data_IF_955597081828
#
_entry.id   IF_955597081828
#
_cell.length_a   1.000
_cell.length_b   1.000
_cell.length_c   1.000
_cell.angle_alpha   90.00
_cell.angle_beta   90.00
_cell.angle_gamma   90.00
#
_symmetry.space_group_name_H-M   'P 1'
#
loop_
_entity.id
_entity.type
_entity.pdbx_description
1 polymer ?
#
# COMPACT_ATOMS: atom_id res chain seq x y z
N UNK A 1 1.56 -6.57 -6.15
CA UNK A 1 1.80 -5.25 -6.27
C UNK A 1 0.50 -4.70 -6.73
N UNK A 2 -0.75 -5.24 -7.04
CA UNK A 2 -2.10 -4.64 -7.66
C UNK A 2 -2.68 -3.92 -6.98
N UNK A 3 -2.11 -3.25 -5.58
CA UNK A 3 -2.91 -2.05 -4.81
C UNK A 3 -3.81 -2.47 -3.39
N UNK A 4 -3.61 -3.23 -3.26
CA UNK A 4 -4.75 -4.16 -1.93
C UNK A 4 -4.51 -2.91 -1.14
N UNK A 5 -3.33 -2.62 -0.25
CA UNK A 5 -2.61 -1.97 0.83
C UNK A 5 -3.05 -0.51 0.27
N UNK A 6 -2.90 -0.16 -1.01
CA UNK A 6 -2.80 1.21 -1.14
C UNK A 6 -4.72 1.58 -0.99
N UNK A 7 -5.78 0.82 -1.57
CA UNK A 7 -7.08 0.96 -1.44
C UNK A 7 -7.54 1.53 -0.42
N UNK A 8 -6.72 0.42 0.77
CA UNK A 8 -7.16 0.83 2.15
C UNK A 8 -7.03 2.19 2.72
N UNK A 9 -5.58 2.38 2.73
CA UNK A 9 -5.45 3.94 2.55
C UNK A 9 -5.87 4.77 1.66
N UNK A 10 -6.41 4.54 0.64
CA UNK A 10 -7.22 5.66 -0.12
C UNK A 10 -8.28 5.83 0.71
N UNK A 11 -9.08 4.57 1.18
CA UNK A 11 -10.24 4.53 1.66
C UNK A 11 -10.58 5.09 3.26
N UNK A 12 -9.39 5.43 3.92
CA UNK A 12 -8.63 6.25 5.37
C UNK A 12 -9.26 7.31 5.37
N UNK A 13 -8.06 7.97 4.21
CA UNK A 13 -8.00 8.99 3.33
C UNK A 13 -9.31 9.46 3.05
N UNK A 14 -10.32 8.81 2.22
CA UNK A 14 -11.57 9.72 1.53
C UNK A 14 -12.36 9.50 2.97
N UNK A 15 -12.41 9.24 3.86
CA UNK A 15 -13.69 9.30 4.96
C UNK A 15 -13.11 10.03 5.98
N UNK A 16 -11.62 10.15 5.95
CA UNK A 16 -10.88 11.52 6.80
C UNK A 16 -10.99 10.44 8.48
N UNK A 17 -10.53 9.35 8.07
CA UNK A 17 -10.10 8.63 9.36
C UNK A 17 -8.31 8.10 9.16
N UNK A 18 -8.03 7.55 10.72
CA UNK A 18 -6.59 6.92 10.61
C UNK A 18 -6.57 5.52 9.83
N UNK A 19 -5.49 5.27 9.57
CA UNK A 19 -5.21 4.12 8.75
C UNK A 19 -4.39 3.01 9.78
N UNK A 20 -4.90 2.19 10.54
CA UNK A 20 -4.29 1.00 11.33
C UNK A 20 -3.79 0.00 10.44
N UNK A 21 -2.07 -0.48 10.27
CA UNK A 21 -2.32 -1.81 9.64
C UNK A 21 -1.35 -2.44 10.31
N UNK A 22 -1.35 -3.46 10.36
CA UNK A 22 -0.87 -5.10 11.09
C UNK A 22 -0.35 -5.78 9.66
N UNK A 23 0.78 -5.90 9.42
CA UNK A 23 1.52 -6.82 8.60
C UNK A 23 1.19 -8.40 9.36
N UNK A 24 0.58 -9.32 9.13
CA UNK A 24 0.23 -10.29 9.23
C UNK A 24 1.79 -11.36 9.46
N UNK A 25 2.88 -11.18 8.45
CA UNK A 25 4.07 -11.83 8.61
C UNK A 25 4.54 -11.59 9.70
N UNK A 26 4.55 -10.59 10.47
CA UNK A 26 4.88 -10.10 12.03
C UNK A 26 4.33 -11.46 13.21
N UNK A 27 3.26 -11.52 12.67
CA UNK A 27 2.06 -12.47 13.40
C UNK A 27 2.30 -13.80 13.60
N UNK A 28 3.09 -14.57 12.76
CA UNK A 28 2.99 -15.86 12.63
C UNK A 28 3.49 -16.89 13.17
N UNK A 29 3.91 -16.84 14.80
CA UNK A 29 4.48 -17.16 15.61
C UNK A 29 3.39 -17.12 17.07
N UNK A 30 2.80 -18.13 18.08
CA UNK A 30 1.95 -18.18 18.83
C UNK A 30 2.65 -16.82 20.04
N UNK A 31 3.40 -16.31 20.35
CA UNK A 31 3.84 -15.83 21.43
C UNK A 31 4.08 -14.08 20.52
N UNK A 32 3.90 -13.85 19.18
CA UNK A 32 3.60 -12.89 18.42
C UNK A 32 2.46 -12.48 18.75
N UNK A 33 1.52 -13.01 18.85
CA UNK A 33 -0.35 -12.65 18.94
C UNK A 33 -0.40 -11.51 20.44
N UNK A 34 0.99 -11.61 21.45
CA UNK A 34 0.87 -11.23 22.86
C UNK A 34 0.97 -10.03 22.64
N UNK A 35 1.69 -9.53 21.44
CA UNK A 35 1.99 -7.86 20.85
C UNK A 35 0.45 -7.11 20.28
N UNK A 36 -0.33 -8.11 19.86
CA UNK A 36 -1.58 -7.69 19.23
C UNK A 36 -2.52 -7.34 20.38
N UNK A 37 -2.63 -8.75 21.49
CA UNK A 37 -4.08 -8.41 22.38
C UNK A 37 -3.40 -8.48 23.29
N UNK A 38 -2.11 -8.46 23.84
CA UNK A 38 -1.11 -8.33 25.33
C UNK A 38 -0.69 -9.47 25.82
N UNK A 39 0.08 -9.45 26.91
CA UNK A 39 0.29 -10.70 27.04
C UNK A 39 -0.34 -11.46 28.65
N UNK A 40 -0.44 -12.53 28.40
CA UNK A 40 -1.18 -13.03 29.90
C UNK A 40 -0.81 -12.72 31.22
N UNK A 41 -1.61 -12.50 32.37
CA UNK A 41 -0.46 -12.16 33.83
C UNK A 41 0.46 -13.51 33.91
N UNK A 42 1.67 -12.45 34.48
CA UNK A 42 2.79 -13.87 34.86
C UNK A 42 3.85 -13.89 33.39
N UNK A 43 3.43 -13.26 32.42
CA UNK A 43 4.23 -13.72 31.37
C UNK A 43 5.18 -11.78 31.27
N UNK A 44 6.44 -12.06 30.77
CA UNK A 44 7.31 -10.92 30.31
C UNK A 44 6.38 -9.92 29.70
N UNK A 45 6.57 -8.90 29.78
CA UNK A 45 6.13 -7.63 29.23
C UNK A 45 4.57 -7.34 29.52
N UNK A 46 4.19 -7.94 30.63
CA UNK A 46 2.71 -7.73 31.18
C UNK A 46 2.50 -6.46 32.06
N UNK A 47 4.12 -5.99 32.74
CA UNK A 47 3.79 -5.06 33.38
C UNK A 47 4.32 -3.46 32.90
N UNK A 48 4.60 -3.83 31.17
CA UNK A 48 4.66 -2.26 30.70
C UNK A 48 3.39 -2.39 29.90
N UNK A 49 2.96 -0.96 31.10
CA UNK A 49 1.36 -0.60 30.78
C UNK A 49 1.55 -0.07 29.84
N UNK A 50 1.85 0.30 28.64
CA UNK A 50 1.80 0.61 27.36
C UNK A 50 1.35 -0.73 26.23
N UNK A 51 2.22 -1.83 26.35
CA UNK A 51 1.77 -2.83 25.91
C UNK A 51 0.85 -3.35 26.61
N UNK A 52 0.24 -3.86 27.62
CA UNK A 52 -0.60 -4.24 28.36
C UNK A 52 -1.75 -5.03 27.84
N UNK A 53 -2.31 -4.43 27.39
CA UNK A 53 -3.58 -4.13 26.57
C UNK A 53 -3.47 -4.62 25.10
N UNK A 54 -2.40 -4.73 24.63
CA UNK A 54 -1.82 -5.65 23.17
C UNK A 54 -1.82 -4.12 21.98
N UNK A 55 -0.99 -4.47 21.06
CA UNK A 55 -1.14 -2.75 20.44
C UNK A 55 -2.60 -3.01 19.53
N UNK A 56 -3.48 -3.51 18.88
CA UNK A 56 -4.55 -3.72 18.53
C UNK A 56 -5.57 -2.79 19.39
N UNK A 57 -5.60 -3.67 20.46
CA UNK A 57 -6.68 -3.33 21.46
C UNK A 57 -6.73 -1.56 21.64
N UNK A 58 -5.49 -1.30 22.05
CA UNK A 58 -4.99 0.02 22.36
C UNK A 58 -4.90 1.05 21.03
N UNK A 59 -4.68 0.51 20.07
CA UNK A 59 -5.04 1.56 19.13
C UNK A 59 -6.36 1.37 18.29
N UNK A 60 -6.84 0.54 18.42
CA UNK A 60 -8.96 0.64 17.95
C UNK A 60 -9.38 1.27 19.31
N UNK A 61 -8.98 1.58 20.58
CA UNK A 61 -9.15 2.48 21.32
C UNK A 61 -9.56 3.62 21.36
N UNK A 62 -8.12 4.36 20.99
CA UNK A 62 -7.21 6.14 20.27
C UNK A 62 -8.24 6.31 19.26
N UNK A 63 -8.71 5.50 18.71
CA UNK A 63 -9.16 5.67 17.44
C UNK A 63 -10.15 4.30 17.05
N UNK A 64 -11.72 4.87 17.20
CA UNK A 64 -12.87 3.84 17.28
C UNK A 64 -13.31 4.73 16.00
N UNK A 65 -12.97 4.83 15.25
CA UNK A 65 -13.43 5.03 13.28
C UNK A 65 -12.41 4.65 12.55
N UNK A 66 -11.35 3.72 12.71
CA UNK A 66 -10.10 3.92 12.17
C UNK A 66 -10.47 2.69 10.70
N UNK A 67 -9.72 2.67 9.81
CA UNK A 67 -10.12 1.92 8.96
C UNK A 67 -8.66 0.77 8.98
N UNK A 68 -9.25 -0.23 9.88
CA UNK A 68 -8.02 -1.23 10.28
C UNK A 68 -7.64 -2.45 8.99
N UNK A 69 -6.46 -2.21 8.58
CA UNK A 69 -5.75 -2.95 7.55
C UNK A 69 -4.89 -4.31 7.97
N UNK A 70 -5.56 -5.65 8.50
CA UNK A 70 -4.34 -7.08 8.30
C UNK A 70 -3.99 -7.29 6.84
N UNK A 71 -2.73 -6.91 6.92
CA UNK A 71 -2.16 -6.99 5.30
C UNK A 71 -1.60 -8.61 5.44
N UNK A 72 -1.73 -9.14 4.39
CA UNK A 72 -1.29 -11.02 4.31
C UNK A 72 -1.67 -11.94 5.88
N UNK A 73 -3.39 -12.14 5.73
CA UNK A 73 -3.90 -12.74 6.30
C UNK A 73 -3.57 -13.96 6.50
N UNK A 74 -3.24 -14.64 5.50
CA UNK A 74 -2.66 -16.26 5.29
C UNK A 74 -1.51 -16.28 6.10
N UNK A 75 -0.82 -15.38 6.10
CA UNK A 75 0.48 -15.16 7.19
C UNK A 75 0.32 -15.83 8.55
N UNK A 76 -0.97 -14.93 9.16
CA UNK A 76 -1.07 -15.63 10.83
C UNK A 76 -1.37 -16.49 11.40
N UNK A 77 -0.83 -16.58 12.53
CA UNK A 77 -0.89 -17.34 13.33
C UNK A 77 -2.64 -17.81 13.48
N UNK A 78 -3.39 -19.16 13.52
CA UNK A 78 -4.35 -19.18 13.90
C UNK A 78 -5.46 -18.67 14.97
N UNK A 79 -4.75 -17.96 15.66
CA UNK A 79 -4.86 -17.16 17.20
C UNK A 79 -5.92 -15.97 16.83
N UNK A 80 -5.08 -15.32 15.06
CA UNK A 80 -5.43 -13.85 15.19
C UNK A 80 -6.81 -14.32 14.27
N UNK A 81 -6.59 -15.34 13.25
CA UNK A 81 -8.41 -15.61 13.04
C UNK A 81 -9.41 -15.76 13.79
N UNK A 82 -9.53 -16.11 14.96
CA UNK A 82 -10.25 -16.60 16.46
C UNK A 82 -10.37 -15.00 17.04
N UNK A 83 -9.56 -14.22 16.87
CA UNK A 83 -9.70 -12.99 17.64
C UNK A 83 -10.42 -12.22 16.36
N UNK A 84 -10.18 -12.37 15.25
CA UNK A 84 -10.78 -11.72 13.89
C UNK A 84 -12.52 -12.17 14.05
N UNK A 85 -12.93 -13.06 14.33
CA UNK A 85 -14.23 -13.41 14.76
C UNK A 85 -14.52 -13.29 15.64
N UNK A 86 -14.17 -12.92 17.03
CA UNK A 86 -14.59 -12.02 18.09
C UNK A 86 -14.87 -10.84 17.67
N UNK A 87 -14.26 -9.59 16.88
CA UNK A 87 -14.61 -8.89 16.27
C UNK A 87 -15.67 -8.94 15.35
N UNK A 88 -15.80 -9.43 14.56
CA UNK A 88 -16.70 -9.45 13.55
C UNK A 88 -17.94 -10.16 14.02
N UNK A 89 -17.96 -10.95 15.45
CA UNK A 89 -19.23 -11.26 15.35
C UNK A 89 -19.70 -10.44 16.65
N UNK A 90 -18.97 -9.94 17.85
CA UNK A 90 -19.47 -9.00 18.91
C UNK A 90 -19.03 -7.71 18.71
N UNK A 91 -18.75 -7.44 17.68
CA UNK A 91 -17.86 -5.95 17.93
C UNK A 91 -17.10 -5.32 18.81
N UNK A 92 -16.32 -6.51 19.60
CA UNK A 92 -15.81 -6.07 20.55
C UNK A 92 -13.93 -6.80 20.32
N UNK A 93 -12.76 -6.35 20.74
CA UNK A 93 -12.47 -7.19 21.20
C UNK A 93 -11.36 -7.04 22.67
N UNK A 94 -11.21 -8.16 23.43
CA UNK A 94 -10.80 -8.22 24.64
C UNK A 94 -9.12 -8.25 25.01
N UNK A 95 -8.58 -7.62 25.38
CA UNK A 95 -7.29 -7.55 25.66
C UNK A 95 -6.81 -8.60 26.70
N UNK A 96 -5.22 -9.26 26.83
CA UNK A 96 -5.10 -10.51 27.95
C UNK A 96 -5.06 -9.56 29.51
N UNK A 97 -5.13 -8.27 29.74
CA UNK A 97 -4.79 -7.82 30.79
C UNK A 97 -6.61 -7.43 31.06
N UNK A 98 -7.78 -8.02 30.40
CA UNK A 98 -9.05 -7.31 30.49
C UNK A 98 -9.64 -6.27 29.95
N UNK A 99 -9.08 -5.25 29.12
CA UNK A 99 -9.03 -4.31 28.45
C UNK A 99 -9.98 -4.57 27.52
N UNK A 100 -11.22 -3.90 27.61
CA UNK A 100 -11.95 -4.03 25.96
C UNK A 100 -11.71 -2.64 24.99
N UNK A 101 -11.48 -3.02 23.95
CA UNK A 101 -11.82 -2.02 22.82
C UNK A 101 -13.53 -2.07 21.76
N UNK A 102 -14.03 -1.33 21.58
CA UNK A 102 -15.23 -1.22 20.87
C UNK A 102 -15.00 -1.39 19.59
N UNK A 103 -14.88 -2.08 18.87
CA UNK A 103 -14.68 -2.54 17.30
C UNK A 103 -16.19 -2.30 16.22
N UNK A 104 -16.93 -1.68 16.70
CA UNK A 104 -18.26 -1.32 16.16
C UNK A 104 -18.33 -0.16 15.04
N UNK A 105 -17.42 0.20 14.96
CA UNK A 105 -17.37 1.59 13.92
C UNK A 105 -16.24 1.78 13.08
N UNK A 106 -15.59 0.75 13.48
CA UNK A 106 -14.19 0.16 12.65
C UNK A 106 -14.72 -0.27 11.25
N UNK A 107 -13.75 0.13 10.32
CA UNK A 107 -13.78 -0.24 8.83
C UNK A 107 -12.70 -1.56 8.97
N UNK A 108 -12.93 -2.67 8.69
CA UNK A 108 -12.51 -3.88 8.85
C UNK A 108 -11.52 -4.06 7.70
N UNK A 109 -10.72 -4.26 7.18
CA UNK A 109 -10.14 -5.12 6.20
C UNK A 109 -8.93 -6.28 6.42
N UNK A 110 -9.15 -6.82 5.54
CA UNK A 110 -7.95 -7.78 5.29
C UNK A 110 -7.97 -7.96 3.85
N UNK A 111 -6.22 -8.13 3.55
CA UNK A 111 -5.89 -8.86 1.95
C UNK A 111 -4.89 -10.30 2.55
N UNK A 112 -4.99 -10.79 1.21
CA UNK A 112 -4.48 -11.89 1.26
C UNK A 112 -4.12 -12.03 -0.32
N UNK A 113 -2.90 -12.66 -0.69
CA UNK A 113 -2.63 -13.50 -2.03
C UNK A 113 -3.00 -14.75 -2.29
N UNK A 114 -3.41 -15.50 -1.54
CA UNK A 114 -3.91 -17.20 -1.40
C UNK A 114 -4.19 -17.35 -3.19
N UNK A 115 -4.74 -16.27 -3.40
CA UNK A 115 -5.54 -16.72 -5.34
C UNK A 115 -4.06 -16.83 -6.12
N UNK A 116 -3.18 -15.87 -5.98
CA UNK A 116 -1.74 -15.53 -6.54
C UNK A 116 -1.24 -16.56 -6.72
N UNK A 117 -1.14 -17.20 -5.59
CA UNK A 117 -0.27 -18.26 -5.15
C UNK A 117 -0.43 -19.56 -5.69
N UNK A 118 -1.57 -19.87 -5.96
CA UNK A 118 -2.62 -20.91 -6.34
C UNK A 118 -2.24 -21.31 -7.89
N UNK A 119 -2.42 -20.02 -8.95
CA UNK A 119 -2.64 -19.78 -9.98
C UNK A 119 -1.00 -19.83 -10.55
N UNK A 120 0.15 -19.62 -9.25
CA UNK A 120 1.54 -19.97 -9.76
C UNK A 120 2.13 -21.67 -9.41
N UNK A 121 1.68 -21.78 -8.95
CA UNK A 121 1.90 -23.59 -8.53
C UNK A 121 1.19 -24.60 -10.04
N UNK A 122 0.37 -24.09 -10.55
CA UNK A 122 -0.36 -25.05 -11.66
C UNK A 122 0.07 -24.35 -12.86
N UNK A 123 0.94 -23.42 -13.25
CA UNK A 123 1.60 -22.94 -14.36
C UNK A 123 2.77 -24.07 -14.61
N UNK A 124 3.05 -24.68 -13.51
CA UNK A 124 4.29 -25.89 -13.48
C UNK A 124 4.17 -26.75 -14.83
N UNK A 125 2.54 -26.85 -15.07
CA UNK A 125 2.22 -28.09 -15.51
C UNK A 125 1.49 -27.78 -16.88
N UNK A 126 1.95 -28.81 -17.90
CA UNK A 126 1.61 -28.04 -20.00
C UNK A 126 0.26 -28.24 -19.50
N UNK A 127 -0.13 -26.99 -20.10
CA UNK A 127 -1.79 -26.59 -20.59
C UNK A 127 -2.20 -25.17 -19.53
N UNK A 128 -2.37 -24.20 -19.87
CA UNK A 128 -2.83 -22.82 -19.96
C UNK A 128 -4.23 -23.27 -19.95
N UNK A 129 -5.21 -23.55 -19.02
CA UNK A 129 -6.33 -23.06 -18.54
C UNK A 129 -6.74 -22.45 -17.59
N UNK A 130 -6.92 -20.90 -18.20
CA UNK A 130 -7.46 -20.12 -16.97
C UNK A 130 -8.75 -20.73 -16.46
N UNK A 131 -8.31 -21.32 -15.39
CA UNK A 131 -9.67 -21.48 -14.26
C UNK A 131 -10.11 -20.43 -13.65
N UNK A 132 -11.22 -20.17 -13.90
CA UNK A 132 -11.98 -19.30 -13.06
C UNK A 132 -12.81 -19.86 -12.06
N UNK A 133 -12.10 -20.15 -11.17
CA UNK A 133 -12.81 -20.71 -9.54
C UNK A 133 -11.71 -20.77 -8.55
N UNK A 134 -10.58 -21.69 -9.03
CA UNK A 134 -9.53 -21.82 -8.55
C UNK A 134 -9.30 -20.69 -7.42
N UNK A 135 -9.32 -19.34 -7.10
CA UNK A 135 -8.81 -18.63 -6.24
C UNK A 135 -9.82 -18.78 -4.85
N UNK A 136 -11.44 -18.83 -5.64
CA UNK A 136 -12.33 -19.37 -4.60
C UNK A 136 -12.14 -20.51 -3.94
N UNK A 137 -11.44 -21.91 -4.17
CA UNK A 137 -10.93 -22.79 -4.25
C UNK A 137 -10.03 -22.64 -2.68
N UNK A 138 -9.07 -22.21 -2.77
CA UNK A 138 -7.85 -21.64 -1.75
C UNK A 138 -8.24 -20.93 -1.14
N UNK A 139 -9.46 -19.83 -1.29
CA UNK A 139 -10.40 -19.25 -0.11
C UNK A 139 -10.83 -19.35 0.91
N UNK A 140 -11.64 -21.05 -0.13
CA UNK A 140 -12.59 -21.72 0.99
C UNK A 140 -11.55 -22.76 1.82
N UNK A 141 -10.62 -23.13 1.35
CA UNK A 141 -9.55 -23.78 2.06
C UNK A 141 -9.04 -22.91 3.28
N UNK A 142 -8.33 -22.14 3.39
CA UNK A 142 -7.83 -21.10 4.22
C UNK A 142 -9.03 -20.34 5.16
N UNK A 143 -9.86 -19.88 4.60
CA UNK A 143 -11.34 -19.74 5.47
C UNK A 143 -12.12 -20.53 6.01
N UNK A 144 -12.39 -21.06 7.17
CA UNK A 144 -13.36 -21.76 6.90
C UNK A 144 -14.87 -21.40 7.18
N UNK A 145 -16.12 -21.84 6.93
CA UNK A 145 -17.39 -21.32 5.93
C UNK A 145 -18.05 -20.28 7.56
N UNK A 146 -17.51 -20.30 8.30
CA UNK A 146 -17.90 -19.44 9.56
C UNK A 146 -17.49 -17.94 9.78
N UNK A 147 -16.08 -18.06 9.19
CA UNK A 147 -15.12 -16.67 8.70
C UNK A 147 -15.96 -15.96 7.67
N UNK A 148 -15.88 -16.67 6.36
CA UNK A 148 -16.73 -15.98 5.36
C UNK A 148 -17.98 -15.53 5.35
N UNK A 149 -18.85 -16.25 6.10
CA UNK A 149 -20.17 -15.90 5.90
C UNK A 149 -20.36 -14.30 7.07
N UNK A 150 -19.14 -14.33 7.70
CA UNK A 150 -18.94 -12.74 8.14
C UNK A 150 -18.28 -11.70 7.66
N UNK A 151 -18.10 -11.82 6.48
CA UNK A 151 -17.49 -10.95 5.50
C UNK A 151 -18.66 -10.36 4.77
N UNK A 152 -18.64 -9.16 4.81
CA UNK A 152 -19.92 -8.57 4.19
C UNK A 152 -19.15 -8.01 2.38
N UNK A 153 -18.09 -8.46 2.11
CA UNK A 153 -17.84 -8.31 0.49
C UNK A 153 -16.14 -9.26 0.32
N UNK A 154 -15.86 -9.35 -0.48
CA UNK A 154 -15.46 -9.92 -1.07
C UNK A 154 -14.14 -9.40 -2.38
N UNK A 155 -13.41 -8.62 -2.37
CA UNK A 155 -13.00 -8.32 -3.67
C UNK A 155 -11.70 -8.40 -4.16
N UNK A 156 -11.90 -8.93 -5.43
CA UNK A 156 -10.69 -9.55 -5.95
C UNK A 156 -10.17 -8.42 -6.72
N UNK A 157 -8.63 -8.31 -6.79
CA UNK A 157 -7.92 -7.58 -7.47
C UNK A 157 -6.63 -8.25 -8.43
N UNK A 158 -7.45 -7.49 -9.83
CA UNK A 158 -6.74 -8.73 -11.29
C UNK A 158 -5.09 -7.70 -11.45
N UNK A 159 -4.30 -8.46 -12.30
CA UNK A 159 -3.02 -7.99 -12.52
C UNK A 159 -3.58 -6.55 -13.42
N UNK A 160 -2.60 -5.75 -12.94
CA UNK A 160 -2.69 -4.25 -13.76
C UNK A 160 -2.61 -4.15 -15.18
N UNK A 161 -3.46 -3.29 -15.49
CA UNK A 161 -3.95 -3.16 -17.19
C UNK A 161 -2.34 -1.97 -17.72
N UNK A 162 -1.55 -1.50 -18.53
CA UNK A 162 -0.79 -0.42 -18.75
C UNK A 162 -1.35 0.45 -18.73
N UNK A 163 -2.74 1.30 -18.70
CA UNK A 163 -3.16 2.19 -18.87
C UNK A 163 -3.03 2.40 -17.15
N UNK A 164 -3.45 1.94 -16.34
CA UNK A 164 -3.15 1.86 -14.98
C UNK A 164 -2.11 2.13 -14.17
N UNK A 165 -0.89 1.13 -15.59
CA UNK A 165 0.27 1.56 -15.32
C UNK A 165 0.92 2.83 -14.64
N UNK A 166 0.51 3.50 -16.41
CA UNK A 166 0.37 4.79 -16.71
C UNK A 166 -0.03 5.79 -15.88
N UNK A 167 -1.16 5.67 -15.58
CA UNK A 167 -1.52 6.06 -14.32
C UNK A 167 -0.75 6.45 -13.23
N UNK A 168 -0.79 5.23 -12.58
CA UNK A 168 0.59 5.15 -11.44
C UNK A 168 1.82 5.49 -11.26
N UNK A 169 2.74 5.66 -12.87
CA UNK A 169 3.59 6.41 -13.22
C UNK A 169 3.56 8.06 -12.97
N UNK A 170 1.96 8.49 -13.33
CA UNK A 170 2.01 9.77 -13.49
C UNK A 170 1.81 10.41 -12.09
N UNK A 171 1.20 9.50 -11.26
CA UNK A 171 1.05 9.94 -9.51
C UNK A 171 2.37 9.99 -9.39
N UNK A 172 3.05 8.96 -9.28
CA UNK A 172 4.62 9.23 -9.17
C UNK A 172 5.15 10.75 -8.98
N UNK A 173 5.12 11.15 -10.33
CA UNK A 173 5.76 12.31 -10.97
C UNK A 173 5.09 13.19 -10.41
N UNK A 174 3.66 13.33 -10.37
CA UNK A 174 2.88 14.32 -8.86
C UNK A 174 3.41 14.61 -8.11
N UNK A 175 3.76 13.21 -7.43
CA UNK A 175 4.18 13.44 -5.88
C UNK A 175 5.73 13.72 -5.46
N UNK A 176 6.36 13.51 -6.85
CA UNK A 176 7.94 14.29 -7.13
C UNK A 176 8.17 15.56 -7.16
N UNK A 177 6.58 16.27 -8.18
CA UNK A 177 6.41 17.73 -8.09
C UNK A 177 5.81 18.32 -7.04
N UNK A 178 5.52 17.70 -6.09
CA UNK A 178 5.01 18.56 -4.83
C UNK A 178 6.48 18.07 -3.66
N UNK A 179 7.22 17.48 -3.95
CA UNK A 179 8.17 17.48 -2.75
C UNK A 179 9.65 18.50 -3.66
N UNK A 180 9.45 18.84 -4.65
CA UNK A 180 10.07 19.77 -5.41
C UNK A 180 9.75 21.24 -5.83
N UNK A 181 8.05 21.67 -5.32
CA UNK A 181 8.19 22.62 -5.44
C UNK A 181 8.33 24.00 -4.56
N UNK A 182 9.23 23.35 -3.35
CA UNK A 182 10.20 25.08 -2.66
C UNK A 182 11.26 25.22 -3.31
N UNK A 183 11.47 24.53 -4.45
CA UNK A 183 12.77 24.14 -4.95
C UNK A 183 12.53 25.13 -6.58
N UNK A 184 11.32 25.23 -6.90
CA UNK A 184 11.00 25.65 -7.72
C UNK A 184 11.19 25.30 -8.56
N UNK A 185 11.59 24.08 -9.36
CA UNK A 185 11.45 22.66 -9.50
C UNK A 185 9.97 21.47 -10.07
N UNK A 186 10.09 21.70 -11.38
CA UNK A 186 8.80 21.11 -12.36
C UNK A 186 9.52 19.77 -13.30
N UNK A 187 9.21 18.55 -12.89
CA UNK A 187 9.55 17.59 -13.86
C UNK A 187 8.39 16.78 -14.34
N UNK A 188 8.48 16.98 -15.83
CA UNK A 188 7.83 16.21 -16.88
C UNK A 188 8.64 15.45 -17.35
N UNK A 189 8.10 14.40 -17.91
CA UNK A 189 8.11 12.94 -18.89
C UNK A 189 7.78 12.97 -19.80
N UNK A 190 7.88 12.00 -21.26
CA UNK A 190 7.28 12.04 -22.10
C UNK A 190 6.57 10.79 -22.51
N UNK A 191 5.74 10.34 -23.07
CA UNK A 191 4.88 9.19 -23.24
C UNK A 191 5.99 7.67 -23.20
N UNK A 192 7.06 8.01 -23.94
CA UNK A 192 8.18 7.42 -24.45
C UNK A 192 8.83 6.91 -23.25
N UNK A 193 9.40 7.69 -22.36
CA UNK A 193 9.79 7.81 -21.45
C UNK A 193 9.15 6.75 -20.05
N UNK A 194 8.08 7.40 -19.95
CA UNK A 194 6.37 6.57 -19.66
C UNK A 194 6.29 5.41 -19.22
N UNK A 195 6.49 4.77 -21.03
CA UNK A 195 6.17 3.22 -21.12
C UNK A 195 7.50 2.51 -20.97
N UNK A 196 8.86 3.29 -21.18
CA UNK A 196 10.26 2.63 -20.72
C UNK A 196 9.99 2.47 -18.99
N UNK A 197 10.09 3.06 -18.12
CA UNK A 197 9.20 3.56 -17.55
C UNK A 197 9.02 1.85 -16.16
N UNK A 198 7.64 1.74 -17.29
CA UNK A 198 6.54 0.80 -17.20
C UNK A 198 6.67 -0.27 -17.36
N UNK A 199 7.77 -0.94 -18.76
CA UNK A 199 8.80 -2.00 -18.83
C UNK A 199 9.62 -2.28 -18.35
N UNK A 200 10.65 -1.18 -17.48
CA UNK A 200 11.50 -1.60 -16.82
C UNK A 200 11.02 -1.70 -15.43
N UNK A 201 9.95 -1.51 -14.86
CA UNK A 201 9.80 -1.27 -13.54
C UNK A 201 8.28 -2.39 -13.19
N UNK A 202 8.25 -3.06 -14.52
CA UNK A 202 7.15 -3.93 -13.93
C UNK A 202 7.60 -5.56 -13.78
N UNK A 203 7.43 -6.33 -13.18
CA UNK A 203 7.20 -7.62 -12.63
C UNK A 203 5.88 -7.99 -12.31
N UNK A 204 6.25 -9.28 -13.43
CA UNK A 204 5.03 -9.95 -13.32
C UNK A 204 4.08 -10.98 -12.11
N UNK A 205 5.42 -11.42 -11.01
CA UNK A 205 5.39 -11.30 -9.63
C UNK A 205 4.93 -10.49 -8.70
N UNK A 206 5.77 -9.41 -8.67
CA UNK A 206 5.67 -8.08 -8.03
C UNK A 206 4.48 -6.98 -8.40
N UNK A 207 4.25 -7.04 -9.85
CA UNK A 207 3.37 -6.27 -9.92
C UNK A 207 3.84 -4.76 -10.09
N UNK A 208 3.12 -3.34 -9.82
CA UNK A 208 3.98 -2.43 -9.47
C UNK A 208 5.23 -1.84 -8.81
N UNK A 209 5.10 -3.22 -7.59
CA UNK A 209 5.95 -2.43 -7.03
C UNK A 209 7.50 -1.81 -7.04
N UNK A 210 8.20 -2.53 -8.20
CA UNK A 210 9.37 -2.25 -8.52
C UNK A 210 9.29 -0.68 -9.16
N UNK A 211 8.37 -0.65 -9.46
CA UNK A 211 7.97 0.83 -10.22
C UNK A 211 8.82 2.29 -9.95
N UNK A 212 8.14 1.85 -8.18
CA UNK A 212 8.90 3.48 -7.76
C UNK A 212 9.72 3.09 -7.22
N UNK A 213 10.98 2.15 -7.13
CA UNK A 213 12.40 2.21 -7.37
C UNK A 213 12.96 2.43 -8.29
N UNK A 214 12.85 2.28 -9.34
CA UNK A 214 13.03 2.30 -10.53
C UNK A 214 12.69 4.15 -11.04
N UNK A 215 11.47 4.46 -10.49
CA UNK A 215 11.93 6.12 -10.49
C UNK A 215 12.55 6.86 -9.62
N UNK A 216 12.71 6.19 -8.50
CA UNK A 216 13.51 6.60 -7.32
C UNK A 216 15.50 6.85 -7.79
N UNK A 217 15.65 5.56 -8.09
CA UNK A 217 17.23 5.40 -9.18
C UNK A 217 17.62 6.17 -10.79
N UNK A 218 16.30 6.85 -11.51
CA UNK A 218 16.59 6.95 -12.86
C UNK A 218 15.96 8.30 -12.54
N UNK A 219 15.01 9.19 -12.31
CA UNK A 219 14.37 9.98 -11.85
C UNK A 219 15.26 11.09 -10.83
N UNK A 220 14.39 10.42 -9.49
CA UNK A 220 14.88 11.30 -8.66
C UNK A 220 16.28 11.32 -7.97
N UNK A 221 16.71 10.26 -8.11
CA UNK A 221 18.63 10.60 -7.70
C UNK A 221 18.99 11.25 -8.87
N UNK A 222 19.39 11.54 -10.29
CA UNK A 222 19.51 12.33 -11.32
C UNK A 222 19.17 14.03 -10.74
N UNK A 223 18.03 13.87 -10.68
CA UNK A 223 17.68 14.73 -10.00
C UNK A 223 17.69 15.78 -8.94
N UNK A 224 17.91 15.31 -7.80
CA UNK A 224 18.59 15.71 -6.31
C UNK A 224 19.95 16.10 -6.67
N UNK A 225 20.75 15.62 -8.04
CA UNK A 225 22.30 15.85 -8.11
C UNK A 225 22.00 17.03 -8.90
N UNK A 226 20.87 17.56 -9.38
CA UNK A 226 21.07 18.70 -10.64
C UNK A 226 20.62 19.89 -9.22
N UNK A 227 19.70 19.48 -9.24
CA UNK A 227 19.14 20.35 -7.53
C UNK A 227 20.22 20.43 -6.81
N UNK A 228 21.09 19.41 -6.14
CA UNK A 228 22.18 20.40 -4.87
C UNK A 228 23.23 21.04 -5.86
N UNK A 229 23.87 20.34 -6.79
CA UNK A 229 25.19 20.74 -7.52
C UNK A 229 25.46 20.89 -8.66
N UNK A 230 23.91 21.22 -9.64
CA UNK A 230 24.16 21.47 -10.87
C UNK A 230 22.69 22.44 -11.30
N UNK A 231 22.65 22.35 -12.36
CA UNK A 231 21.72 23.01 -13.35
C UNK A 231 20.37 24.26 -12.70
N UNK A 232 20.12 23.39 -11.43
CA UNK A 232 18.60 23.42 -10.69
C UNK A 232 18.84 23.83 -9.40
N UNK A 233 19.68 24.40 -9.33
CA UNK A 233 20.00 24.98 -7.88
C UNK A 233 18.83 26.62 -7.37
N UNK A 234 18.50 27.03 -8.84
CA UNK A 234 17.77 28.37 -8.79
C UNK A 234 16.34 27.77 -9.40
N UNK A 235 15.97 26.92 -9.64
CA UNK A 235 14.94 25.83 -10.11
C UNK A 235 14.98 25.99 -11.62
N UNK A 236 13.63 25.32 -12.15
CA UNK A 236 13.82 24.93 -13.59
C UNK A 236 12.98 24.38 -13.84
N UNK A 237 12.90 23.63 -14.83
CA UNK A 237 12.00 22.78 -15.73
C UNK A 237 12.99 21.27 -16.22
N UNK A 238 12.53 20.30 -15.87
CA UNK A 238 13.17 19.13 -16.35
C UNK A 238 12.00 18.46 -17.13
N UNK A 239 12.64 18.03 -18.18
CA UNK A 239 12.28 16.66 -19.25
C UNK A 239 12.78 15.53 -19.25
N UNK A 240 12.11 14.68 -18.85
CA UNK A 240 12.55 12.91 -18.90
C UNK A 240 12.47 12.02 -19.85
N UNK A 241 13.21 12.38 -20.93
CA UNK A 241 12.94 11.55 -22.06
C UNK A 241 13.67 10.34 -22.22
N UNK A 242 13.66 9.47 -23.54
CA UNK A 242 14.59 8.79 -23.70
C UNK A 242 15.88 9.38 -24.51
N UNK A 243 17.37 8.58 -24.50
CA UNK A 243 17.99 8.69 -25.88
C UNK A 243 17.55 7.98 -26.89
N UNK A 244 18.69 8.48 -28.23
CA UNK A 244 18.45 8.25 -29.47
C UNK A 244 19.11 6.88 -29.74
N UNK A 245 19.77 6.36 -28.37
CA UNK A 245 20.99 4.80 -28.40
C UNK A 245 19.72 4.53 -28.94
N UNK A 246 20.93 3.06 -29.33
CA UNK A 246 20.34 1.57 -29.45
C UNK A 246 19.89 0.47 -28.89
N UNK A 247 20.56 0.70 -27.32
CA UNK A 247 19.72 1.11 -26.02
C UNK A 247 19.74 1.98 -25.68
N UNK A 248 17.58 2.29 -25.76
CA UNK A 248 16.94 3.42 -25.22
C UNK A 248 17.85 3.32 -23.38
N UNK A 249 18.16 4.51 -23.09
CA UNK A 249 17.87 4.65 -21.01
C UNK A 249 17.42 6.46 -21.56
N UNK A 250 16.98 6.19 -20.12
CA UNK A 250 16.26 7.78 -19.64
C UNK A 250 17.43 8.94 -19.79
N UNK A 251 17.12 9.94 -20.06
CA UNK A 251 17.75 10.89 -20.23
C UNK A 251 17.07 12.33 -19.30
N UNK A 252 17.40 12.54 -18.31
CA UNK A 252 17.02 13.56 -17.58
C UNK A 252 17.72 15.25 -17.43
N UNK A 253 16.84 15.90 -18.66
CA UNK A 253 17.52 16.57 -19.38
C UNK A 253 17.14 18.13 -18.70
N UNK A 254 17.93 19.19 -18.81
CA UNK A 254 17.32 20.43 -17.91
C UNK A 254 16.79 21.50 -18.95
N UNK A 255 15.72 21.89 -19.13
CA UNK A 255 15.15 22.89 -20.59
C UNK A 255 15.11 24.39 -19.82
N UNK A 256 15.82 25.14 -20.54
CA UNK A 256 15.93 26.18 -19.75
C UNK A 256 14.55 27.38 -19.42
N UNK A 257 14.89 27.79 -18.35
CA UNK A 257 13.59 28.60 -17.75
C UNK A 257 12.79 29.72 -18.56
N UNK A 258 12.06 28.98 -19.15
CA UNK A 258 11.24 30.28 -19.98
C UNK A 258 10.61 31.19 -18.65
N UNK A 259 11.18 32.03 -18.29
CA UNK A 259 10.42 33.47 -16.96
C UNK A 259 9.15 32.92 -17.05
N UNK A 260 8.41 32.25 -16.83
CA UNK A 260 6.97 31.94 -16.32
C UNK A 260 6.80 33.11 -14.71
N UNK A 261 6.30 34.48 -15.55
CA UNK A 261 5.90 35.39 -14.68
C UNK A 261 4.77 34.87 -14.35
N UNK A 262 4.06 34.36 -13.47
CA UNK A 262 2.95 33.80 -12.50
C UNK A 262 2.91 32.50 -12.56
N UNK A 263 3.65 31.87 -11.67
CA UNK A 263 3.28 30.59 -10.80
C UNK A 263 2.07 30.99 -9.62
N UNK A 264 1.16 30.75 -9.71
CA UNK A 264 0.33 30.70 -8.36
C UNK A 264 -0.19 28.92 -8.52
N UNK A 265 0.35 28.45 -7.33
CA UNK A 265 -0.16 27.10 -7.48
C UNK A 265 -1.38 26.55 -7.17
N UNK A 266 -2.31 25.97 -8.02
CA UNK A 266 -3.35 25.67 -7.68
C UNK A 266 -3.16 24.95 -6.48
N UNK A 267 -3.68 25.37 -5.37
CA UNK A 267 -4.50 25.24 -4.12
C UNK A 267 -5.27 24.61 -4.69
N UNK A 268 -5.70 23.42 -4.79
CA UNK A 268 -7.48 22.67 -4.72
C UNK A 268 -8.05 23.24 -3.23
N UNK A 269 -8.68 24.10 -3.76
CA UNK A 269 -9.72 24.36 -2.96
C UNK A 269 -10.66 23.56 -2.37
N UNK A 270 -9.99 22.84 -1.20
CA UNK A 270 -11.48 22.22 -0.61
C UNK A 270 -12.63 22.85 -0.02
N UNK A 271 -13.49 23.01 -0.51
CA UNK A 271 -14.66 23.79 -0.36
C UNK A 271 -15.44 22.46 0.74
N UNK A 272 -14.98 22.68 1.84
CA UNK A 272 -15.75 22.36 2.71
C UNK A 272 -17.41 22.53 2.78
N UNK A 273 -18.50 22.23 2.37
CA UNK A 273 -19.60 21.76 2.82
C UNK A 273 -20.13 22.40 4.19
N UNK A 274 -21.20 23.03 4.41
CA UNK A 274 -21.90 23.62 5.85
C UNK A 274 -22.88 22.60 5.42
#
# INVERSE_FOLDING_TARGET
GCGKTETARQLAKTLGVELLRFDMSEYQEKHSIAKLIGSPPGYVGFEDSQMGGGMFVNEVEKNPHAVVLFDEVEKAHRDVSNMLLQVMDYGTVTGSNGKKADCRNITLIMTSNLGAEANERNNIGFGSFERTGEDDTAMRRFFPPEFRNRLDAVIKFNKLAKETMKSIVKKFLQELNTMTVEKSVEVNATDSAIDFLITKGFDAKLGARPLQRVIDEEIKKPLSRMILFGELQEGGMVEVGLTDDVIPKLNVSFKAKKVIQNFKPKIANEKTPQ
#
